data_IF_273379220955
#
_entry.id   IF_273379220955
#
_cell.length_a   1.000
_cell.length_b   1.000
_cell.length_c   1.000
_cell.angle_alpha   90.00
_cell.angle_beta   90.00
_cell.angle_gamma   90.00
#
_symmetry.space_group_name_H-M   'P 1'
#
loop_
_entity.id
_entity.type
_entity.pdbx_description
1 polymer ?
#
# COMPACT_ATOMS: atom_id res chain seq x y z
N UNK A 1 -6.62 11.09 -8.36
CA UNK A 1 -6.39 9.30 -8.51
C UNK A 1 -7.19 8.67 -7.09
N UNK A 2 -7.19 8.99 -5.90
CA UNK A 2 -7.39 7.97 -4.74
C UNK A 2 -9.44 8.79 -4.59
N UNK A 3 -9.71 9.65 -4.97
CA UNK A 3 -10.87 10.16 -4.96
C UNK A 3 -11.49 9.68 -6.27
N UNK A 4 -11.24 9.47 -7.45
CA UNK A 4 -11.74 7.87 -8.70
C UNK A 4 -11.83 6.94 -8.29
N UNK A 5 -10.73 6.15 -7.42
CA UNK A 5 -11.43 4.65 -6.42
C UNK A 5 -12.14 5.14 -5.24
N UNK A 6 -12.57 6.10 -4.43
CA UNK A 6 -13.34 6.32 -3.32
C UNK A 6 -14.58 6.11 -4.56
N UNK A 7 -14.95 7.38 -5.64
CA UNK A 7 -16.21 7.40 -6.14
C UNK A 7 -16.72 5.15 -7.03
N UNK A 8 -15.59 4.69 -6.91
CA UNK A 8 -15.94 3.81 -7.61
C UNK A 8 -16.34 2.66 -6.35
N UNK A 9 -15.73 2.93 -5.31
CA UNK A 9 -16.01 1.92 -4.05
C UNK A 9 -15.97 2.79 -2.58
N UNK A 10 -17.08 3.25 -2.08
CA UNK A 10 -17.96 4.89 -1.53
C UNK A 10 -17.29 4.09 0.12
N UNK A 11 -17.55 3.12 0.20
CA UNK A 11 -17.14 2.00 1.24
C UNK A 11 -15.48 1.39 1.47
N UNK A 12 -14.63 2.20 0.85
CA UNK A 12 -13.26 1.53 0.83
C UNK A 12 -12.91 1.94 2.18
N UNK A 13 -11.88 0.77 2.80
CA UNK A 13 -10.62 1.51 3.65
C UNK A 13 -9.35 1.13 2.88
N UNK A 14 -8.95 2.23 3.58
CA UNK A 14 -7.27 2.92 3.13
C UNK A 14 -6.32 1.73 3.82
N UNK A 15 -5.66 0.75 3.24
CA UNK A 15 -4.48 0.39 3.62
C UNK A 15 -3.08 0.62 3.18
N UNK A 16 -2.31 1.08 3.78
CA UNK A 16 -0.99 1.66 4.01
C UNK A 16 -0.26 1.00 5.29
N UNK A 17 1.43 1.34 4.97
CA UNK A 17 2.67 0.93 5.71
C UNK A 17 2.75 1.93 6.68
N UNK A 18 2.10 2.99 6.92
CA UNK A 18 2.68 4.19 8.04
C UNK A 18 3.78 4.87 7.83
N UNK A 19 4.52 5.30 7.16
CA UNK A 19 5.68 5.99 6.77
C UNK A 19 4.92 7.26 6.73
N UNK A 20 5.99 7.80 7.53
CA UNK A 20 5.91 9.84 7.86
C UNK A 20 5.92 10.72 6.48
N UNK A 21 6.68 9.82 5.22
CA UNK A 21 6.92 10.32 4.53
C UNK A 21 6.14 9.95 3.21
N UNK A 22 6.14 10.86 1.60
CA UNK A 22 6.06 10.04 0.74
C UNK A 22 4.57 9.84 0.66
N UNK A 23 4.67 8.72 -0.39
CA UNK A 23 2.90 8.04 -0.83
C UNK A 23 1.97 8.02 -0.13
N UNK A 24 2.76 7.09 1.35
CA UNK A 24 1.89 6.57 2.31
C UNK A 24 1.75 7.65 3.33
N UNK A 25 2.33 8.55 3.25
CA UNK A 25 2.07 10.24 4.16
C UNK A 25 0.47 10.84 2.99
N UNK A 26 0.96 11.19 2.16
CA UNK A 26 0.00 11.33 1.06
C UNK A 26 -1.24 10.78 1.32
N UNK A 27 -1.53 9.59 1.20
CA UNK A 27 -2.83 8.93 1.17
C UNK A 27 -3.30 8.68 2.35
N UNK A 28 -2.32 8.66 3.55
CA UNK A 28 -2.88 8.89 4.58
C UNK A 28 -3.61 10.37 5.18
N UNK A 29 -2.92 11.57 4.67
CA UNK A 29 -3.49 12.22 5.27
C UNK A 29 -4.94 12.80 4.22
N UNK A 30 -4.73 12.40 3.09
CA UNK A 30 -5.70 12.36 1.64
C UNK A 30 -7.24 11.52 3.21
N UNK A 31 -6.73 10.45 3.37
CA UNK A 31 -7.69 9.51 4.02
C UNK A 31 -8.67 10.55 5.09
N UNK A 32 -7.59 11.04 6.07
CA UNK A 32 -8.18 11.71 7.16
C UNK A 32 -9.26 12.82 6.96
N UNK A 33 -8.96 13.96 5.74
CA UNK A 33 -9.25 14.77 5.22
C UNK A 33 -10.70 14.73 4.52
N UNK A 34 -11.01 13.12 4.42
CA UNK A 34 -12.30 12.71 3.26
C UNK A 34 -13.00 11.85 4.70
N UNK A 35 -12.28 11.81 6.19
CA UNK A 35 -13.16 10.09 6.58
C UNK A 35 -13.11 9.15 6.02
N UNK A 36 -12.19 8.91 5.56
CA UNK A 36 -12.24 7.57 5.19
C UNK A 36 -11.39 6.38 5.67
N UNK A 37 -11.86 5.18 6.28
CA UNK A 37 -11.31 4.53 7.22
C UNK A 37 -9.90 3.77 6.67
N UNK A 38 -8.73 4.06 7.90
CA UNK A 38 -7.54 3.67 7.19
C UNK A 38 -7.11 2.80 8.28
N UNK A 39 -6.55 1.55 8.08
CA UNK A 39 -5.31 0.44 8.39
C UNK A 39 -3.84 0.83 8.12
N UNK A 40 -3.10 0.71 9.12
CA UNK A 40 -1.56 0.94 9.68
C UNK A 40 -1.09 -0.28 9.60
N UNK A 41 -0.45 -0.53 8.35
CA UNK A 41 0.39 -1.92 8.75
C UNK A 41 1.87 -1.35 8.98
N UNK A 42 2.38 -1.43 10.14
CA UNK A 42 3.75 -0.78 10.67
C UNK A 42 4.53 -2.08 10.86
N UNK A 43 5.60 -2.01 10.52
CA UNK A 43 6.62 -3.58 10.87
C UNK A 43 7.04 -3.40 12.35
N UNK A 44 7.03 -4.58 12.78
CA UNK A 44 7.15 -5.17 14.05
C UNK A 44 8.46 -5.65 13.96
N UNK A 45 9.42 -4.77 14.64
CA UNK A 45 10.83 -4.89 14.55
C UNK A 45 11.06 -6.21 15.51
N UNK A 46 10.59 -5.74 16.79
CA UNK A 46 10.74 -6.56 18.15
C UNK A 46 10.88 -8.31 17.36
N UNK A 47 9.57 -9.08 16.61
CA UNK A 47 8.99 -10.14 16.02
C UNK A 47 10.09 -10.54 15.07
N UNK A 48 9.98 -9.57 13.96
CA UNK A 48 10.65 -9.82 13.01
C UNK A 48 11.98 -9.45 12.13
N UNK A 49 12.77 -8.57 13.23
CA UNK A 49 13.95 -7.73 13.07
C UNK A 49 13.94 -7.16 11.51
N UNK A 50 15.13 -7.59 10.60
CA UNK A 50 15.25 -6.73 9.46
C UNK A 50 13.88 -7.44 8.31
N UNK A 51 13.25 -8.56 9.16
CA UNK A 51 12.55 -8.73 8.03
C UNK A 51 11.06 -8.54 8.02
N UNK A 52 10.53 -7.56 9.13
CA UNK A 52 9.81 -6.65 9.76
C UNK A 52 8.93 -6.12 8.47
N UNK A 53 10.01 -5.56 7.77
CA UNK A 53 9.13 -4.46 6.21
C UNK A 53 8.39 -5.37 5.21
N UNK A 54 9.33 -6.89 5.17
CA UNK A 54 8.19 -7.76 4.00
C UNK A 54 7.47 -8.28 4.89
N UNK A 55 7.52 -8.35 6.34
CA UNK A 55 6.57 -9.46 7.33
C UNK A 55 5.46 -8.80 6.94
N UNK A 56 5.56 -7.41 7.29
CA UNK A 56 3.85 -6.15 7.23
C UNK A 56 3.25 -6.60 6.11
N UNK A 57 4.23 -6.46 4.91
CA UNK A 57 3.64 -6.93 3.46
C UNK A 57 2.87 -8.09 3.36
N UNK A 58 2.91 -9.32 3.74
CA UNK A 58 2.65 -10.48 3.65
C UNK A 58 1.07 -10.22 4.97
N UNK A 59 1.35 -9.45 5.46
CA UNK A 59 0.07 -9.37 6.67
C UNK A 59 -1.06 -8.38 5.78
N UNK A 60 -0.57 -7.27 4.93
CA UNK A 60 -1.55 -6.77 4.47
C UNK A 60 -1.99 -6.93 3.12
N UNK A 61 -1.05 -8.29 2.85
CA UNK A 61 -1.86 -8.81 1.28
C UNK A 61 -2.77 -9.84 2.01
N UNK A 62 -2.73 -10.21 3.29
CA UNK A 62 -3.74 -11.61 3.97
C UNK A 62 -4.94 -10.94 3.84
N UNK A 63 -5.47 -9.68 3.96
CA UNK A 63 -6.40 -8.74 4.18
C UNK A 63 -7.64 -8.85 3.17
N UNK A 64 -7.32 -9.75 2.26
CA UNK A 64 -8.05 -9.71 1.02
C UNK A 64 -8.27 -8.27 0.26
N UNK A 65 -7.28 -7.81 -0.51
CA UNK A 65 -7.03 -6.41 -0.87
C UNK A 65 -7.96 -6.20 -2.20
N UNK A 66 -9.09 -5.38 -2.78
CA UNK A 66 -9.31 -5.59 -3.99
C UNK A 66 -8.80 -5.53 -4.89
N UNK A 67 -7.66 -3.94 -4.88
CA UNK A 67 -6.87 -3.33 -5.55
C UNK A 67 -5.77 -2.86 -4.69
N UNK A 68 -4.35 -2.87 -5.26
CA UNK A 68 -3.39 -2.17 -5.21
C UNK A 68 -3.09 -0.92 -6.10
N UNK A 69 -2.46 0.21 -5.59
CA UNK A 69 -1.97 1.47 -5.83
C UNK A 69 -0.54 1.30 -5.55
N UNK A 70 0.26 1.12 -6.64
CA UNK A 70 2.03 1.43 -5.94
C UNK A 70 2.35 2.74 -6.81
N UNK A 71 3.41 3.37 -6.11
CA UNK A 71 4.07 4.54 -6.58
C UNK A 71 6.18 4.29 -6.76
N UNK A 72 6.85 4.29 -7.34
CA UNK A 72 7.99 4.29 -7.36
C UNK A 72 8.53 4.16 -5.83
N UNK A 73 9.41 2.98 -5.42
CA UNK A 73 9.81 2.93 -4.33
C UNK A 73 11.18 2.25 -3.78
N UNK A 74 11.16 1.80 -2.45
CA UNK A 74 12.43 0.68 -2.42
C UNK A 74 12.01 -0.94 -2.70
N UNK A 75 13.12 -1.64 -2.42
CA UNK A 75 12.78 -3.10 -2.61
C UNK A 75 11.69 -3.60 -1.86
N UNK A 76 11.33 -2.89 -0.96
CA UNK A 76 9.64 -3.34 0.42
C UNK A 76 9.03 -3.37 -0.91
N UNK A 77 8.90 -1.61 -1.19
CA UNK A 77 7.74 -1.12 -2.07
C UNK A 77 7.17 -2.28 -3.28
N UNK A 78 8.22 -2.66 -3.98
CA UNK A 78 8.52 -3.57 -5.11
C UNK A 78 7.80 -4.89 -4.80
N UNK A 79 8.47 -5.54 -3.43
CA UNK A 79 8.08 -6.98 -3.19
C UNK A 79 6.69 -7.01 -2.50
N UNK A 80 6.19 -5.97 -2.40
CA UNK A 80 4.09 -5.61 -2.21
C UNK A 80 3.86 -5.91 -3.56
N UNK A 81 4.22 -5.27 -4.51
CA UNK A 81 3.86 -5.31 -5.69
C UNK A 81 3.92 -6.73 -6.69
N UNK A 82 5.00 -7.72 -6.32
CA UNK A 82 5.25 -8.75 -6.95
C UNK A 82 4.28 -9.42 -6.37
N UNK A 83 4.17 -9.56 -5.06
CA UNK A 83 2.98 -10.82 -4.24
C UNK A 83 1.67 -10.37 -4.52
N UNK A 84 1.80 -9.16 -5.09
CA UNK A 84 -0.03 -8.78 -5.02
C UNK A 84 -0.32 -8.92 -6.16
N UNK A 85 0.14 -9.29 -7.28
CA UNK A 85 1.08 -9.58 -8.90
C UNK A 85 0.41 -10.88 -9.01
N UNK A 86 1.20 -12.11 -7.73
CA UNK A 86 1.09 -13.47 -8.05
C UNK A 86 0.11 -13.82 -7.28
N UNK A 87 -0.71 -13.21 -6.66
CA UNK A 87 -1.80 -13.28 -6.07
C UNK A 87 -3.43 -13.09 -6.72
N UNK A 88 -3.07 -12.59 -7.88
CA UNK A 88 -4.42 -11.99 -9.00
C UNK A 88 -4.17 -10.57 -8.65
N UNK A 89 -4.08 -9.96 -7.56
CA UNK A 89 -4.53 -8.64 -7.05
C UNK A 89 -4.55 -7.73 -8.15
N UNK A 90 -5.60 -6.93 -8.86
CA UNK A 90 -5.32 -5.66 -9.80
C UNK A 90 -4.17 -4.98 -9.16
N UNK A 91 -2.93 -4.30 -10.19
CA UNK A 91 -2.25 -3.30 -9.48
C UNK A 91 -2.05 -2.12 -10.55
N UNK A 92 -2.47 -0.68 -9.59
CA UNK A 92 -2.22 0.09 -10.61
C UNK A 92 -0.73 1.26 -10.58
N UNK A 93 0.39 1.05 -11.08
CA UNK A 93 1.44 1.20 -10.88
C UNK A 93 1.61 2.66 -11.65
N UNK A 94 1.94 3.34 -10.89
CA UNK A 94 3.05 4.83 -11.63
C UNK A 94 4.45 5.30 -11.40
N UNK A 95 4.66 5.68 -12.52
CA UNK A 95 6.18 6.32 -12.51
C UNK A 95 6.99 5.34 -12.57
N UNK A 96 6.64 4.49 -13.83
CA UNK A 96 7.80 3.56 -14.26
C UNK A 96 7.67 4.18 -15.67
N UNK A 97 8.68 5.33 -16.16
CA UNK A 97 9.66 5.33 -17.32
C UNK A 97 10.93 5.30 -16.51
N UNK A 98 11.79 4.43 -16.92
CA UNK A 98 13.48 4.37 -17.39
C UNK A 98 14.00 3.47 -16.67
N UNK A 99 14.03 2.32 -18.09
CA UNK A 99 15.18 1.05 -18.15
C UNK A 99 15.17 0.62 -19.22
N UNK A 100 16.08 1.35 -20.40
CA UNK A 100 16.30 1.02 -21.21
C UNK A 100 15.66 0.58 -22.54
#
# INVERSE_FOLDING_TARGET
MLDRVRAKHPDMVLLHGGSPKGAERIAACWADSRKVAQVVFKPDWTRHKNAAPFKRNDQMLEVLLIGLIAFPGSGISENLVDKARKLGIPVWKFGSEGGA
#
